data_IF_509373159355
#
_entry.id   IF_509373159355
#
_cell.length_a   1.000
_cell.length_b   1.000
_cell.length_c   1.000
_cell.angle_alpha   90.00
_cell.angle_beta   90.00
_cell.angle_gamma   90.00
#
_symmetry.space_group_name_H-M   'P 1'
#
loop_
_entity.id
_entity.type
_entity.pdbx_description
1 polymer ?
#
# COMPACT_ATOMS: atom_id res chain seq x y z
N UNK A 1 -26.50 -15.49 3.48
CA UNK A 1 -25.71 -15.43 2.17
C UNK A 1 -26.10 -16.93 2.02
N UNK A 2 -25.60 -17.55 0.61
CA UNK A 2 -25.70 -18.75 -0.08
C UNK A 2 -24.52 -18.93 -0.03
N UNK A 3 -24.20 -20.38 0.31
CA UNK A 3 -23.03 -21.32 0.04
C UNK A 3 -22.08 -20.96 -1.10
N UNK A 4 -21.05 -20.59 -1.58
CA UNK A 4 -20.62 -19.99 -2.81
C UNK A 4 -19.28 -21.02 -2.93
N UNK A 5 -19.01 -21.48 -3.95
CA UNK A 5 -17.35 -22.04 -4.16
C UNK A 5 -16.60 -21.44 -4.89
N UNK A 6 -15.19 -20.68 -4.64
CA UNK A 6 -14.62 -19.44 -5.03
C UNK A 6 -13.30 -20.27 -5.23
N UNK A 7 -12.89 -20.26 -6.67
CA UNK A 7 -11.59 -20.50 -6.82
C UNK A 7 -10.82 -19.31 -7.03
N UNK A 8 -9.39 -19.07 -6.46
CA UNK A 8 -8.72 -17.47 -6.62
C UNK A 8 -7.51 -18.39 -7.22
N UNK A 9 -6.93 -17.42 -8.68
CA UNK A 9 -5.99 -18.18 -9.52
C UNK A 9 -4.68 -17.26 -9.08
N UNK A 10 -3.39 -17.74 -8.40
CA UNK A 10 -2.52 -16.81 -7.99
C UNK A 10 -2.68 -16.39 -6.60
N UNK A 11 -1.78 -16.95 -5.60
CA UNK A 11 -0.99 -16.90 -4.48
C UNK A 11 -0.39 -15.83 -4.17
N UNK A 12 -0.18 -14.73 -5.08
CA UNK A 12 0.47 -13.60 -4.10
C UNK A 12 -0.29 -12.91 -3.24
N UNK A 13 0.01 -11.29 -3.02
CA UNK A 13 -0.49 -10.85 -2.06
C UNK A 13 -2.04 -10.51 -2.22
N UNK A 14 -2.40 -10.32 -3.52
CA UNK A 14 -3.79 -9.40 -3.84
C UNK A 14 -4.43 -11.03 -3.99
N UNK A 15 -4.32 -12.14 -4.08
CA UNK A 15 -5.30 -13.57 -4.27
C UNK A 15 -5.24 -13.69 -2.51
N UNK A 16 -4.28 -14.11 -2.31
CA UNK A 16 -4.04 -13.88 -0.39
C UNK A 16 -5.98 -12.64 0.01
N UNK A 17 -5.09 -11.47 0.19
CA UNK A 17 -5.86 -10.49 0.57
C UNK A 17 -7.56 -10.72 0.07
N UNK A 18 -7.83 -11.15 -1.01
CA UNK A 18 -9.16 -11.79 -1.72
C UNK A 18 -9.71 -12.69 -1.28
N UNK A 19 -8.91 -13.91 -1.17
CA UNK A 19 -9.30 -14.80 -0.15
C UNK A 19 -9.51 -14.77 1.46
N UNK A 20 -8.98 -13.95 2.18
CA UNK A 20 -9.31 -13.46 3.24
C UNK A 20 -10.01 -12.78 3.79
N UNK A 21 -10.52 -11.10 2.62
CA UNK A 21 -11.91 -10.64 2.95
C UNK A 21 -13.06 -11.52 1.88
N UNK A 22 -12.83 -12.33 1.41
CA UNK A 22 -14.21 -13.47 1.04
C UNK A 22 -14.34 -14.35 1.95
N UNK A 23 -13.74 -14.78 2.50
CA UNK A 23 -14.03 -15.93 3.79
C UNK A 23 -14.69 -14.73 5.10
N UNK A 24 -14.30 -13.54 5.33
CA UNK A 24 -14.85 -12.91 6.80
C UNK A 24 -15.82 -12.46 6.21
N UNK A 25 -16.45 -12.02 4.91
CA UNK A 25 -17.76 -11.56 4.44
C UNK A 25 -18.35 -12.74 4.44
N UNK A 26 -18.38 -14.00 4.07
CA UNK A 26 -18.94 -15.17 3.76
C UNK A 26 -18.16 -16.54 4.42
N UNK A 27 -18.39 -16.54 5.82
CA UNK A 27 -17.76 -17.73 6.63
C UNK A 27 -18.32 -19.07 5.73
N UNK A 28 -19.41 -19.14 5.09
CA UNK A 28 -20.31 -20.21 4.72
C UNK A 28 -19.62 -20.81 3.74
N UNK A 29 -18.78 -19.89 2.37
CA UNK A 29 -18.15 -20.05 1.77
C UNK A 29 -17.24 -21.19 1.33
N UNK A 30 -16.60 -22.10 0.34
CA UNK A 30 -15.83 -23.05 0.08
C UNK A 30 -15.03 -21.71 -0.83
N UNK A 31 -13.34 -21.47 0.21
CA UNK A 31 -12.64 -20.79 -1.17
C UNK A 31 -11.20 -21.58 -1.65
N UNK A 32 -11.45 -21.75 -2.14
CA UNK A 32 -9.92 -22.15 -2.91
C UNK A 32 -8.59 -21.93 -3.67
N UNK A 33 -7.93 -21.32 -3.19
CA UNK A 33 -6.56 -20.68 -4.00
C UNK A 33 -5.58 -21.55 -4.35
N UNK A 34 -5.63 -21.18 -5.98
CA UNK A 34 -4.75 -22.09 -6.95
C UNK A 34 -3.23 -21.01 -7.00
N UNK A 35 -1.92 -21.78 -6.61
CA UNK A 35 -0.86 -20.84 -6.79
C UNK A 35 0.25 -22.09 -7.50
N UNK A 36 0.84 -21.99 -8.84
CA UNK A 36 1.70 -22.65 -9.36
C UNK A 36 3.04 -22.99 -8.84
N UNK A 37 3.48 -22.13 -8.19
CA UNK A 37 4.43 -22.53 -7.27
C UNK A 37 4.41 -23.68 -5.85
N UNK A 38 5.36 -23.81 -5.16
CA UNK A 38 5.47 -24.59 -3.61
C UNK A 38 4.95 -23.80 -3.10
N UNK A 39 5.25 -22.42 -2.61
CA UNK A 39 4.48 -22.00 -1.42
C UNK A 39 3.46 -20.35 -2.38
N UNK A 40 3.08 -19.63 -1.34
CA UNK A 40 2.57 -18.23 -1.54
C UNK A 40 3.67 -17.34 -1.66
N UNK A 41 3.23 -16.27 -2.54
CA UNK A 41 4.24 -15.26 -2.23
C UNK A 41 5.77 -15.33 -3.13
N UNK A 42 6.25 -16.54 -3.78
CA UNK A 42 6.92 -16.53 -4.39
C UNK A 42 8.15 -15.46 -5.31
N UNK A 43 6.89 -14.86 -5.77
CA UNK A 43 6.87 -13.99 -6.84
C UNK A 43 7.34 -12.12 -6.42
N UNK A 44 6.56 -11.27 -7.20
CA UNK A 44 6.45 -9.89 -6.66
C UNK A 44 6.03 -9.91 -5.33
N UNK A 45 5.30 -10.49 -4.66
CA UNK A 45 4.85 -9.76 -3.32
C UNK A 45 6.35 -10.49 -2.16
N UNK A 46 6.82 -11.64 -2.43
CA UNK A 46 7.93 -11.46 -1.76
C UNK A 46 9.02 -11.14 -2.11
N UNK A 47 9.08 -10.45 -3.52
CA UNK A 47 10.56 -9.90 -4.09
C UNK A 47 10.10 -8.15 -4.41
N UNK A 48 9.59 -7.61 -3.60
CA UNK A 48 9.79 -5.96 -3.37
C UNK A 48 10.13 -5.29 -2.06
N UNK A 49 10.23 -3.86 -2.09
CA UNK A 49 10.79 -3.30 -0.76
C UNK A 49 10.10 -3.18 0.37
N UNK A 50 8.79 -3.81 0.27
CA UNK A 50 7.96 -4.06 1.02
C UNK A 50 7.40 -2.25 1.99
N UNK A 51 7.68 -1.64 1.02
CA UNK A 51 7.28 -0.17 1.53
C UNK A 51 5.60 0.03 0.72
N UNK A 52 4.64 0.42 1.55
CA UNK A 52 3.56 0.90 1.86
C UNK A 52 3.32 2.30 1.38
N UNK A 53 3.21 2.56 -0.16
CA UNK A 53 3.46 4.10 -0.77
C UNK A 53 2.41 5.13 -0.23
N UNK A 54 2.56 6.45 -0.01
CA UNK A 54 1.38 6.92 0.53
C UNK A 54 0.63 7.97 -0.73
N UNK A 55 0.79 7.55 -2.02
CA UNK A 55 0.25 8.01 -3.07
C UNK A 55 0.84 9.44 -3.32
N UNK A 56 1.97 9.82 -2.55
CA UNK A 56 2.11 11.40 -2.47
C UNK A 56 2.52 12.11 -4.20
N UNK A 57 3.04 11.35 -5.18
CA UNK A 57 3.04 11.91 -6.78
C UNK A 57 2.05 11.07 -7.39
N UNK A 58 0.49 10.27 -6.87
CA UNK A 58 -0.14 9.80 -7.86
C UNK A 58 -0.88 10.70 -8.40
N UNK A 59 -1.51 10.73 -9.47
CA UNK A 59 -2.26 11.42 -10.21
C UNK A 59 -3.65 11.78 -9.75
N UNK A 60 -3.93 12.81 -9.08
CA UNK A 60 -4.99 13.70 -8.57
C UNK A 60 -6.44 13.08 -9.08
N UNK A 61 -7.19 12.16 -7.86
CA UNK A 61 -9.12 11.58 -8.01
C UNK A 61 -8.62 10.38 -9.05
N UNK A 62 -7.23 10.23 -9.11
CA UNK A 62 -7.22 8.53 -9.74
C UNK A 62 -7.46 7.61 -8.45
N UNK A 63 -8.15 6.65 -9.56
CA UNK A 63 -8.33 5.22 -8.34
C UNK A 63 -7.24 4.84 -7.31
N UNK A 64 -5.91 4.95 -8.49
CA UNK A 64 -5.01 4.76 -7.23
C UNK A 64 -4.25 5.42 -6.45
N UNK A 65 -4.49 6.83 -6.59
CA UNK A 65 -4.85 7.92 -5.32
C UNK A 65 -5.67 7.68 -4.31
N UNK A 66 -7.09 7.42 -4.67
CA UNK A 66 -8.05 6.83 -3.90
C UNK A 66 -7.28 5.90 -2.77
N UNK A 67 -7.06 4.54 -3.51
CA UNK A 67 -6.99 3.06 -3.01
C UNK A 67 -5.50 3.39 -2.13
N UNK A 68 -4.64 3.99 -2.63
CA UNK A 68 -3.39 4.01 -1.71
C UNK A 68 -3.42 4.37 -0.77
N UNK A 69 -4.36 5.63 -0.44
CA UNK A 69 -4.37 5.94 1.39
C UNK A 69 -5.24 5.67 2.50
N UNK A 70 -6.85 4.97 1.51
CA UNK A 70 -7.39 3.18 2.16
C UNK A 70 -6.63 2.35 2.57
N UNK A 71 -5.99 2.18 1.56
CA UNK A 71 -4.75 0.53 1.91
C UNK A 71 -4.59 0.89 2.65
N UNK A 72 -3.56 1.83 2.98
CA UNK A 72 -2.50 2.12 4.32
C UNK A 72 -3.06 2.06 5.09
N UNK A 73 -3.97 2.64 5.74
CA UNK A 73 -5.10 2.33 7.07
C UNK A 73 -5.25 1.15 6.93
N UNK A 74 -6.05 0.82 6.00
CA UNK A 74 -6.35 -1.22 6.36
C UNK A 74 -5.40 -1.76 6.55
N UNK A 75 -4.27 -1.61 6.21
CA UNK A 75 -2.97 -2.52 5.93
C UNK A 75 -2.63 -2.24 7.22
N UNK A 76 -2.17 -0.99 7.89
CA UNK A 76 -1.57 -0.67 9.14
C UNK A 76 -2.70 -1.64 10.09
N UNK A 77 -3.66 -1.41 10.24
CA UNK A 77 -4.63 -1.97 11.30
C UNK A 77 -4.53 -3.38 11.01
N UNK A 78 -4.65 -4.13 10.13
CA UNK A 78 -4.05 -5.64 9.32
C UNK A 78 -3.23 -6.12 10.44
N UNK A 79 -1.74 -5.24 10.58
CA UNK A 79 -0.24 -5.45 10.75
C UNK A 79 -0.79 -5.29 12.60
N UNK A 80 -1.52 -4.37 13.13
CA UNK A 80 -1.75 -3.98 14.47
C UNK A 80 -2.58 -5.64 14.86
N UNK A 81 -3.50 -5.96 14.54
CA UNK A 81 -4.16 -6.38 14.70
C UNK A 81 -4.05 -8.27 15.04
N UNK A 82 -3.03 -8.47 13.68
CA UNK A 82 -2.18 -9.93 13.53
C UNK A 82 -0.83 -9.75 14.18
N UNK A 83 -0.69 -8.50 14.44
CA UNK A 83 0.56 -8.58 15.36
C UNK A 83 2.06 -8.88 14.30
N UNK A 84 1.59 -8.31 13.36
CA UNK A 84 2.80 -8.25 12.04
C UNK A 84 3.61 -7.51 12.13
N UNK A 85 4.90 -7.38 12.88
CA UNK A 85 6.04 -6.20 13.02
C UNK A 85 5.87 -5.35 11.13
N UNK A 86 6.25 -4.03 11.75
CA UNK A 86 6.00 -3.07 10.54
C UNK A 86 6.29 -1.83 11.06
N UNK A 87 6.78 -0.55 10.64
CA UNK A 87 7.55 0.53 10.60
C UNK A 87 6.78 1.48 10.24
N UNK A 88 6.13 2.45 11.01
CA UNK A 88 5.90 3.82 10.24
C UNK A 88 6.43 5.02 10.28
N UNK A 89 8.22 4.88 9.63
CA UNK A 89 9.13 5.42 9.40
C UNK A 89 8.69 6.90 8.49
N UNK A 90 8.01 7.00 7.71
CA UNK A 90 7.86 7.90 7.12
C UNK A 90 8.38 7.91 5.69
N UNK A 91 8.69 9.30 4.97
CA UNK A 91 9.15 9.09 3.19
C UNK A 91 10.15 10.43 3.30
N UNK A 92 10.63 10.52 2.94
CA UNK A 92 11.91 11.67 2.72
C UNK A 92 11.33 11.98 1.09
N UNK A 93 11.15 12.72 0.66
CA UNK A 93 11.87 13.58 -1.18
C UNK A 93 12.59 14.48 -1.22
N UNK A 94 13.73 14.33 -2.07
CA UNK A 94 14.58 15.52 -1.93
C UNK A 94 14.80 15.91 -3.60
N UNK A 95 14.99 17.37 -3.29
CA UNK A 95 15.55 17.90 -4.79
C UNK A 95 17.14 17.87 -3.99
N UNK A 96 17.59 17.11 -5.28
CA UNK A 96 18.98 17.36 -5.76
C UNK A 96 19.77 18.30 -5.83
N UNK A 97 18.99 19.32 -6.81
CA UNK A 97 19.80 20.61 -7.14
C UNK A 97 18.59 21.25 -7.12
N UNK A 98 18.56 22.80 -7.43
CA UNK A 98 17.48 23.78 -7.70
C UNK A 98 16.83 23.93 -8.73
N UNK A 99 16.82 23.01 -10.15
CA UNK A 99 16.16 22.83 -11.05
C UNK A 99 14.92 21.97 -11.02
N UNK A 100 15.05 20.95 -9.95
CA UNK A 100 14.29 20.04 -8.66
C UNK A 100 13.58 20.72 -7.69
N UNK A 101 13.33 22.05 -7.49
CA UNK A 101 12.88 22.88 -6.41
C UNK A 101 11.69 22.14 -6.86
N UNK A 102 11.08 23.38 -8.02
CA UNK A 102 9.89 23.19 -8.78
C UNK A 102 8.94 21.96 -8.75
N UNK A 103 9.53 20.73 -9.21
CA UNK A 103 8.89 19.63 -9.28
C UNK A 103 8.71 19.10 -7.74
N UNK A 104 9.00 19.90 -6.78
CA UNK A 104 9.25 19.12 -4.83
C UNK A 104 7.83 19.61 -4.73
N UNK A 105 7.53 21.30 -4.80
CA UNK A 105 6.61 21.66 -4.95
C UNK A 105 5.24 20.96 -5.32
N UNK A 106 5.26 20.63 -6.85
CA UNK A 106 4.50 20.42 -7.69
C UNK A 106 3.82 18.48 -6.74
N UNK A 107 4.95 17.96 -6.49
CA UNK A 107 4.60 16.72 -5.63
C UNK A 107 3.85 16.89 -4.20
N UNK A 108 4.33 18.14 -3.67
CA UNK A 108 3.74 18.46 -2.20
C UNK A 108 2.53 19.00 -2.70
N UNK A 109 1.90 19.69 -3.70
CA UNK A 109 0.66 19.88 -3.89
C UNK A 109 -0.45 18.84 -4.18
N UNK A 110 0.55 17.86 -4.82
CA UNK A 110 -0.45 16.45 -5.39
C UNK A 110 -0.51 15.86 -4.33
N UNK A 111 0.57 15.79 -3.84
CA UNK A 111 0.51 15.04 -1.66
C UNK A 111 -0.97 15.72 -1.29
N UNK A 112 -0.51 17.06 -0.62
CA UNK A 112 -1.88 17.61 -0.65
C UNK A 112 -3.64 17.39 -1.06
N UNK A 113 -3.35 17.03 -1.99
CA UNK A 113 -4.93 17.38 -3.21
C UNK A 113 -5.17 15.84 -2.68
N UNK A 114 -4.33 14.41 -2.87
CA UNK A 114 -4.70 13.40 -2.51
C UNK A 114 -4.93 13.01 -1.00
N UNK A 115 -4.65 14.39 -0.20
CA UNK A 115 -4.94 14.15 1.22
C UNK A 115 -4.03 13.76 2.11
N UNK A 116 -3.13 13.90 2.30
CA UNK A 116 -2.15 13.83 2.98
C UNK A 116 -1.62 14.55 3.74
N UNK A 117 -1.70 15.03 4.79
CA UNK A 117 -2.23 15.96 5.61
C UNK A 117 -0.63 16.10 6.28
N UNK A 118 0.02 15.64 6.68
CA UNK A 118 1.53 16.08 7.28
C UNK A 118 2.64 16.11 6.86
N UNK A 119 2.50 16.44 5.53
CA UNK A 119 3.72 16.89 4.69
C UNK A 119 4.94 17.98 5.20
N UNK A 120 5.41 18.13 5.31
CA UNK A 120 6.81 19.18 5.96
C UNK A 120 7.79 19.31 4.77
N UNK A 121 8.25 20.65 4.44
CA UNK A 121 9.39 21.19 4.15
C UNK A 121 10.41 21.37 4.90
N UNK A 122 11.51 20.57 4.55
CA UNK A 122 12.41 20.75 5.63
C UNK A 122 14.09 21.11 5.28
N UNK A 123 14.46 21.90 5.76
CA UNK A 123 15.71 22.50 5.29
C UNK A 123 17.19 21.49 5.68
N UNK A 124 18.08 21.52 5.10
CA UNK A 124 19.08 20.71 5.16
C UNK A 124 19.61 20.72 6.68
N UNK A 125 19.66 21.34 7.72
CA UNK A 125 19.84 21.39 9.11
C UNK A 125 18.73 20.85 9.70
N UNK A 126 17.80 20.56 9.13
CA UNK A 126 16.35 19.69 9.84
C UNK A 126 16.14 18.22 9.37
N UNK A 127 17.14 17.96 8.58
CA UNK A 127 17.45 16.26 7.82
C UNK A 127 18.80 15.81 8.66
N UNK A 128 18.11 15.37 9.81
CA UNK A 128 19.08 14.38 10.53
C UNK A 128 19.83 13.21 10.07
N UNK A 129 20.07 12.90 8.98
CA UNK A 129 20.89 11.20 8.93
C UNK A 129 21.72 10.59 10.33
#
# INVERSE_FOLDING_TARGET
>A
MSKLNIGIIGGGIVGLALAYKLQLNNAKSKIILFEKENKVGSHQSGRNSGVLHCGLAYKTGSLKAKLAKSGIEQMTDFCIKHQIPHDICGKIVVASDESQIKHLDKVAEMGKKNGLLNLRFLNNSEIKI
#
